data_IF_801665779469
#
_entry.id   IF_801665779469
#
_cell.length_a   1.000
_cell.length_b   1.000
_cell.length_c   1.000
_cell.angle_alpha   90.00
_cell.angle_beta   90.00
_cell.angle_gamma   90.00
#
_symmetry.space_group_name_H-M   'P 1'
#
loop_
_entity.id
_entity.type
_entity.pdbx_description
1 polymer ?
#
# COMPACT_ATOMS: atom_id res chain seq x y z
N UNK A 1 -2.18 -42.99 -22.52
CA UNK A 1 -2.72 -41.06 -22.87
C UNK A 1 -4.08 -41.39 -21.69
N UNK A 2 -3.11 -40.85 -20.47
CA UNK A 2 -4.70 -40.53 -19.70
C UNK A 2 -3.99 -39.20 -18.71
N UNK A 3 -4.33 -38.20 -19.26
CA UNK A 3 -3.52 -36.93 -18.47
C UNK A 3 -4.12 -36.94 -17.08
N UNK A 4 -3.25 -36.50 -16.26
CA UNK A 4 -3.58 -36.90 -14.38
C UNK A 4 -3.81 -35.32 -14.32
N UNK A 5 -4.59 -34.32 -14.31
CA UNK A 5 -4.36 -32.77 -14.09
C UNK A 5 -4.78 -32.81 -12.16
N UNK A 6 -3.22 -32.66 -11.72
CA UNK A 6 -3.15 -32.52 -10.26
C UNK A 6 -4.14 -31.30 -10.18
N UNK A 7 -5.09 -31.15 -9.02
CA UNK A 7 -5.23 -30.31 -8.49
C UNK A 7 -4.74 -30.06 -6.90
N UNK A 8 -3.96 -29.27 -6.98
CA UNK A 8 -3.23 -28.41 -6.02
C UNK A 8 -4.46 -27.51 -5.21
N UNK A 9 -4.72 -28.23 -3.75
CA UNK A 9 -5.38 -27.48 -2.70
C UNK A 9 -4.14 -26.52 -2.22
N UNK A 10 -4.38 -25.31 -2.17
CA UNK A 10 -3.97 -24.36 -1.60
C UNK A 10 -4.83 -24.31 0.14
N UNK A 11 -4.10 -24.62 0.78
CA UNK A 11 -4.04 -24.94 2.74
C UNK A 11 -4.51 -23.33 3.68
N UNK A 12 -5.15 -23.06 3.43
CA UNK A 12 -5.05 -21.63 3.98
C UNK A 12 -5.10 -21.56 5.42
N UNK A 13 -4.09 -21.51 6.25
CA UNK A 13 -3.63 -21.45 7.72
C UNK A 13 -4.99 -20.88 8.54
N UNK A 14 -5.62 -21.41 9.22
CA UNK A 14 -6.31 -20.89 10.08
C UNK A 14 -5.83 -20.18 11.42
N UNK A 15 -5.90 -19.06 11.47
CA UNK A 15 -5.18 -18.64 12.90
C UNK A 15 -6.53 -19.08 13.20
N UNK A 16 -6.24 -19.25 15.20
CA UNK A 16 -7.09 -19.59 16.39
C UNK A 16 -6.75 -18.36 17.07
N UNK A 17 -8.00 -17.63 16.98
CA UNK A 17 -8.24 -16.78 17.89
C UNK A 17 -8.36 -17.01 19.21
N UNK A 18 -7.25 -17.15 20.29
CA UNK A 18 -7.74 -17.05 21.77
C UNK A 18 -8.63 -16.21 22.40
N UNK A 19 -9.47 -16.69 22.88
CA UNK A 19 -10.28 -15.74 24.18
C UNK A 19 -9.90 -15.15 25.03
N UNK A 20 -9.49 -13.79 25.25
CA UNK A 20 -9.27 -13.16 26.53
C UNK A 20 -10.44 -12.49 26.67
N UNK A 21 -11.37 -12.56 28.26
CA UNK A 21 -12.72 -12.15 28.64
C UNK A 21 -12.41 -10.73 28.03
N UNK A 22 -13.63 -10.53 27.96
CA UNK A 22 -14.25 -8.93 28.12
C UNK A 22 -14.73 -8.28 29.89
N UNK A 23 -14.13 -7.04 29.62
CA UNK A 23 -14.64 -6.38 31.26
C UNK A 23 -14.92 -5.12 30.56
N UNK A 24 -16.53 -5.07 30.47
CA UNK A 24 -17.74 -3.97 30.69
C UNK A 24 -16.94 -2.51 30.81
N UNK A 25 -17.10 -1.75 29.79
CA UNK A 25 -16.70 0.02 29.83
C UNK A 25 -17.84 0.18 29.51
N UNK A 26 -18.75 1.24 29.83
CA UNK A 26 -20.01 2.03 29.01
C UNK A 26 -19.71 3.85 29.10
N UNK A 27 -19.53 4.00 27.81
CA UNK A 27 -19.61 5.49 27.22
C UNK A 27 -20.63 6.13 27.07
N UNK A 28 -21.11 7.06 27.08
CA UNK A 28 -22.14 7.45 26.93
C UNK A 28 -22.35 8.53 26.20
N UNK A 29 -22.80 8.60 24.98
CA UNK A 29 -23.33 9.16 23.91
C UNK A 29 -24.00 10.43 24.02
N UNK A 30 -23.39 11.76 23.99
CA UNK A 30 -24.50 12.96 24.24
C UNK A 30 -24.70 13.51 22.50
N UNK A 31 -25.66 13.62 22.24
CA UNK A 31 -25.98 14.44 20.76
C UNK A 31 -26.42 15.90 20.76
N UNK A 32 -25.28 16.64 20.26
CA UNK A 32 -25.68 17.74 20.21
C UNK A 32 -26.11 18.51 18.72
N UNK A 33 -27.30 18.57 18.49
CA UNK A 33 -27.52 19.32 16.97
C UNK A 33 -27.73 20.46 16.82
N UNK A 34 -27.00 21.04 15.45
CA UNK A 34 -26.86 22.58 15.25
C UNK A 34 -26.96 22.56 13.68
N UNK A 35 -27.94 23.48 13.59
CA UNK A 35 -28.05 24.67 12.58
C UNK A 35 -27.61 24.69 11.35
N UNK A 36 -28.65 24.06 9.99
CA UNK A 36 -28.80 24.72 8.71
C UNK A 36 -28.77 26.49 8.80
N UNK A 37 -27.89 27.32 7.98
CA UNK A 37 -28.06 28.38 7.73
C UNK A 37 -27.96 28.59 6.10
N UNK A 38 -28.95 28.93 5.64
CA UNK A 38 -29.14 29.77 4.25
C UNK A 38 -27.96 31.29 4.39
N UNK A 39 -27.98 31.15 3.00
CA UNK A 39 -26.98 32.02 2.52
C UNK A 39 -27.79 32.77 1.22
N UNK A 40 -27.94 33.90 1.12
CA UNK A 40 -28.78 35.10 0.36
C UNK A 40 -28.57 34.55 -1.28
N UNK A 41 -29.52 34.88 -1.97
CA UNK A 41 -29.10 34.99 -3.34
C UNK A 41 -29.00 36.35 -3.76
N UNK A 42 -27.94 37.01 -4.82
CA UNK A 42 -27.81 38.25 -5.15
C UNK A 42 -27.68 37.99 -6.59
N UNK A 43 -28.13 38.19 -7.63
CA UNK A 43 -28.17 38.26 -9.10
C UNK A 43 -27.57 39.82 -9.89
N UNK A 44 -26.78 39.72 -11.08
CA UNK A 44 -26.28 40.71 -10.94
C UNK A 44 -25.64 40.93 -12.80
N UNK A 45 -26.72 40.70 -13.76
CA UNK A 45 -26.27 41.22 -15.21
C UNK A 45 -25.47 41.00 -15.78
N UNK A 46 -25.01 40.21 -17.28
CA UNK A 46 -24.76 41.10 -18.18
C UNK A 46 -24.41 41.66 -18.88
N UNK A 47 -23.24 41.17 -19.75
CA UNK A 47 -22.42 41.93 -21.15
C UNK A 47 -21.70 41.02 -22.00
N UNK A 48 -21.98 41.27 -23.10
CA UNK A 48 -22.14 40.38 -23.96
C UNK A 48 -21.28 41.30 -25.51
N UNK A 49 -20.73 40.49 -26.13
CA UNK A 49 -19.24 40.75 -26.96
C UNK A 49 -17.81 40.34 -26.68
N UNK A 50 -17.14 40.14 -27.66
CA UNK A 50 -17.42 39.88 -28.83
C UNK A 50 -16.15 40.06 -29.79
N UNK A 51 -15.21 39.06 -30.99
CA UNK A 51 -14.19 38.95 -31.68
C UNK A 51 -12.87 38.27 -30.93
N UNK A 52 -12.77 37.34 -31.92
CA UNK A 52 -11.43 36.84 -32.45
C UNK A 52 -10.31 37.10 -32.52
N UNK A 53 -9.19 36.79 -32.05
CA UNK A 53 -7.58 36.47 -32.46
C UNK A 53 -7.17 34.71 -32.70
N UNK A 54 -6.72 34.78 -33.95
CA UNK A 54 -6.40 33.58 -34.20
C UNK A 54 -4.69 33.55 -34.01
N UNK A 55 -4.27 32.44 -33.56
CA UNK A 55 -3.44 31.50 -33.63
C UNK A 55 -3.77 29.88 -32.64
N UNK A 56 -2.97 29.36 -33.39
CA UNK A 56 -2.09 28.50 -33.88
C UNK A 56 -1.93 27.09 -33.77
N UNK A 57 -2.12 26.04 -34.98
CA UNK A 57 -2.29 24.81 -34.86
C UNK A 57 -1.40 23.92 -33.73
N UNK A 58 -1.90 23.43 -32.61
CA UNK A 58 -1.35 22.48 -31.68
C UNK A 58 -2.01 21.41 -31.81
N UNK A 59 -1.17 20.34 -32.70
CA UNK A 59 -1.71 18.61 -32.86
C UNK A 59 -2.72 18.44 -31.17
N UNK A 60 -4.09 18.26 -30.75
CA UNK A 60 -4.28 17.65 -29.97
C UNK A 60 -4.17 16.00 -29.80
N UNK A 61 -2.89 16.25 -28.81
CA UNK A 61 -2.54 14.63 -28.28
C UNK A 61 -3.97 14.13 -27.08
N UNK A 62 -4.01 13.16 -27.32
CA UNK A 62 -5.59 12.97 -26.63
C UNK A 62 -5.24 12.37 -25.79
N UNK A 63 -5.80 13.29 -24.54
CA UNK A 63 -5.40 12.80 -22.81
C UNK A 63 -5.85 11.36 -22.77
N UNK A 64 -5.05 10.60 -22.35
CA UNK A 64 -5.77 9.38 -22.22
C UNK A 64 -6.17 9.44 -20.63
N UNK A 65 -6.80 8.62 -20.21
CA UNK A 65 -7.64 8.50 -18.62
C UNK A 65 -6.23 8.44 -17.60
N UNK A 66 -6.76 9.31 -16.34
CA UNK A 66 -6.04 9.56 -15.55
C UNK A 66 -5.55 8.38 -14.50
N UNK A 67 -4.30 7.72 -15.15
CA UNK A 67 -3.36 7.52 -13.99
C UNK A 67 -2.12 8.18 -14.11
N UNK A 68 -1.53 8.99 -13.24
CA UNK A 68 -0.28 9.32 -12.78
C UNK A 68 0.46 8.19 -13.01
N UNK A 69 1.13 7.51 -14.21
CA UNK A 69 2.30 6.34 -14.50
C UNK A 69 3.19 6.65 -13.82
N UNK A 70 4.04 6.21 -12.45
CA UNK A 70 4.90 7.17 -11.75
C UNK A 70 5.92 6.16 -11.75
N UNK A 71 5.35 4.87 -12.61
CA UNK A 71 7.12 3.56 -12.84
C UNK A 71 7.84 4.14 -13.79
N UNK A 72 9.06 4.30 -13.26
CA UNK A 72 10.27 4.60 -13.76
C UNK A 72 10.27 6.21 -13.67
N UNK A 73 9.58 7.00 -12.88
CA UNK A 73 9.45 8.52 -12.62
C UNK A 73 9.82 8.53 -11.19
N UNK A 74 10.89 8.91 -10.53
CA UNK A 74 11.52 9.70 -9.59
C UNK A 74 10.39 10.37 -8.65
N UNK A 75 10.24 10.41 -7.61
CA UNK A 75 9.56 11.46 -6.72
C UNK A 75 10.17 12.36 -6.22
N UNK A 76 11.92 12.90 -7.03
CA UNK A 76 12.56 14.04 -6.88
C UNK A 76 12.28 14.43 -8.23
N UNK A 77 12.09 14.39 -9.56
CA UNK A 77 11.41 14.57 -10.71
C UNK A 77 10.16 14.84 -10.53
N UNK A 78 9.47 14.43 -10.17
CA UNK A 78 7.95 15.03 -9.41
C UNK A 78 7.91 16.72 -9.02
N UNK A 79 8.77 16.56 -7.50
CA UNK A 79 8.85 17.81 -6.98
C UNK A 79 9.69 18.91 -7.85
N UNK A 80 10.48 18.53 -9.00
CA UNK A 80 11.32 19.42 -9.79
C UNK A 80 10.32 20.25 -11.06
N UNK A 81 9.44 19.28 -11.37
CA UNK A 81 8.30 19.80 -12.10
C UNK A 81 7.43 20.47 -11.48
N UNK A 82 6.88 21.18 -10.56
CA UNK A 82 6.44 22.25 -10.47
C UNK A 82 6.79 23.41 -10.04
N UNK A 83 7.84 23.52 -10.62
CA UNK A 83 8.43 25.20 -10.59
C UNK A 83 8.71 25.91 -11.83
N UNK A 84 8.29 25.08 -12.98
CA UNK A 84 7.94 26.31 -14.09
C UNK A 84 6.47 26.36 -14.38
N UNK A 85 6.45 27.60 -14.09
CA UNK A 85 5.18 28.58 -14.51
C UNK A 85 3.49 28.46 -13.44
N UNK A 86 3.79 29.29 -12.45
CA UNK A 86 2.45 29.23 -12.16
C UNK A 86 2.51 30.63 -10.70
N UNK A 87 1.84 31.51 -10.31
CA UNK A 87 1.69 32.43 -9.00
C UNK A 87 0.77 32.07 -8.26
N UNK A 88 0.64 30.37 -8.80
CA UNK A 88 -0.48 29.85 -7.77
C UNK A 88 -0.68 28.91 -6.96
N UNK A 89 -1.23 28.49 -5.85
CA UNK A 89 -0.69 27.42 -4.57
C UNK A 89 -1.41 26.78 -5.54
N UNK A 90 -0.52 25.23 -5.24
CA UNK A 90 -0.87 23.98 -5.75
C UNK A 90 -2.12 23.17 -5.57
N UNK A 91 -2.70 23.85 -4.18
CA UNK A 91 -3.95 22.97 -3.79
C UNK A 91 -4.84 23.25 -4.68
N UNK A 92 -4.93 24.81 -5.45
CA UNK A 92 -5.91 25.16 -6.28
C UNK A 92 -6.45 24.49 -8.09
N UNK A 93 -5.73 23.19 -7.69
CA UNK A 93 -6.30 22.49 -9.53
C UNK A 93 -6.16 23.11 -10.41
N UNK A 94 -5.95 22.58 -11.88
CA UNK A 94 -5.49 23.25 -13.00
C UNK A 94 -7.00 23.73 -13.48
N UNK A 95 -6.91 25.28 -13.77
CA UNK A 95 -8.34 25.73 -13.91
C UNK A 95 -9.12 24.94 -15.34
N UNK A 96 -10.16 24.62 -15.33
CA UNK A 96 -10.51 24.07 -16.82
C UNK A 96 -11.25 25.24 -17.54
N UNK A 97 -11.55 25.24 -19.18
CA UNK A 97 -11.13 26.08 -19.77
C UNK A 97 -11.72 27.62 -19.70
N UNK A 98 -12.12 28.11 -18.81
CA UNK A 98 -13.20 28.83 -18.51
C UNK A 98 -12.51 29.69 -17.12
N UNK A 99 -11.53 29.20 -16.28
CA UNK A 99 -10.97 29.57 -15.40
C UNK A 99 -11.52 29.61 -13.94
N UNK A 100 -12.78 28.33 -13.47
CA UNK A 100 -13.22 28.59 -12.44
C UNK A 100 -12.81 27.06 -12.32
N UNK A 101 -12.49 27.09 -10.51
CA UNK A 101 -12.41 25.85 -10.15
C UNK A 101 -13.55 24.82 -9.63
N UNK A 102 -13.46 23.34 -9.95
CA UNK A 102 -14.49 22.37 -9.35
C UNK A 102 -15.59 22.37 -10.81
N UNK A 103 -15.27 21.81 -11.87
CA UNK A 103 -16.13 21.14 -12.70
C UNK A 103 -16.65 19.85 -12.34
N UNK A 104 -17.45 19.42 -11.63
CA UNK A 104 -17.52 17.35 -11.57
C UNK A 104 -17.65 17.31 -12.17
N UNK A 105 -16.71 16.13 -12.36
CA UNK A 105 -16.00 14.94 -13.60
C UNK A 105 -17.52 15.27 -14.62
N UNK A 106 -17.55 15.46 -15.78
CA UNK A 106 -18.80 15.61 -17.21
C UNK A 106 -19.25 14.27 -17.51
N UNK A 107 -17.76 13.20 -17.18
CA UNK A 107 -18.03 11.36 -17.60
C UNK A 107 -17.88 11.02 -15.92
N UNK A 108 -19.16 11.27 -15.41
CA UNK A 108 -19.62 10.27 -14.40
C UNK A 108 -19.13 8.69 -15.34
N UNK A 109 -18.17 7.86 -14.39
CA UNK A 109 -17.97 6.75 -14.50
C UNK A 109 -19.36 6.04 -14.49
N UNK A 110 -19.51 5.53 -16.33
CA UNK A 110 -20.65 4.72 -16.63
C UNK A 110 -20.87 3.49 -15.77
N UNK A 111 -20.39 3.15 -14.79
CA UNK A 111 -20.53 1.97 -14.10
C UNK A 111 -20.54 3.16 -12.74
N UNK A 112 -21.32 2.75 -11.46
CA UNK A 112 -21.39 3.08 -10.32
C UNK A 112 -20.32 1.70 -9.77
N UNK A 113 -19.18 2.64 -9.25
CA UNK A 113 -18.02 1.90 -8.85
C UNK A 113 -16.93 2.73 -9.89
N UNK A 114 -16.62 4.17 -9.66
CA UNK A 114 -15.27 4.41 -9.80
C UNK A 114 -14.07 3.80 -9.70
N UNK A 115 -13.02 3.60 -10.33
CA UNK A 115 -12.22 2.45 -9.99
C UNK A 115 -11.56 2.28 -9.04
N UNK A 116 -11.57 2.40 -7.81
CA UNK A 116 -11.91 1.82 -6.40
C UNK A 116 -12.97 1.98 -5.32
N UNK A 117 -13.77 1.78 -6.07
CA UNK A 117 -15.49 2.03 -5.32
C UNK A 117 -15.16 0.73 -4.21
N UNK A 118 -15.38 -0.69 -4.75
CA UNK A 118 -15.04 -1.91 -4.15
C UNK A 118 -14.07 -2.68 -4.23
N UNK A 119 -13.26 -2.34 -3.08
CA UNK A 119 -12.08 -3.59 -3.45
C UNK A 119 -12.01 -4.93 -2.73
N UNK A 120 -12.29 -5.86 -3.16
CA UNK A 120 -11.88 -7.10 -2.59
C UNK A 120 -10.89 -7.87 -2.85
N UNK A 121 -11.01 -8.78 -1.87
CA UNK A 121 -10.13 -10.04 -2.39
C UNK A 121 -10.11 -10.76 -3.83
N UNK A 122 -9.34 -10.69 -4.58
CA UNK A 122 -9.37 -11.45 -6.27
C UNK A 122 -8.75 -12.59 -6.26
N UNK A 123 -9.37 -13.16 -7.24
CA UNK A 123 -8.36 -14.31 -7.70
C UNK A 123 -7.36 -13.74 -9.19
N UNK A 124 -6.23 -13.90 -8.46
CA UNK A 124 -5.31 -13.58 -9.19
C UNK A 124 -4.08 -14.51 -9.85
N UNK A 125 -3.62 -14.85 -10.49
CA UNK A 125 -2.65 -15.46 -10.98
C UNK A 125 -1.02 -14.85 -9.74
N UNK A 126 -0.07 -15.92 -10.51
CA UNK A 126 1.21 -15.68 -9.32
C UNK A 126 2.12 -14.60 -9.22
N UNK A 127 1.69 -13.31 -10.13
CA UNK A 127 1.78 -11.91 -10.43
C UNK A 127 1.54 -11.33 -10.09
N UNK A 128 0.03 -11.24 -9.54
CA UNK A 128 -1.15 -10.59 -8.63
C UNK A 128 -1.83 -9.96 -9.84
N UNK A 129 -1.96 -10.50 -11.22
CA UNK A 129 -2.74 -10.25 -12.01
C UNK A 129 -4.23 -10.71 -12.34
N UNK A 130 -5.45 -10.13 -12.02
CA UNK A 130 -6.69 -10.24 -11.91
C UNK A 130 -6.76 -11.37 -13.11
N UNK A 131 -7.34 -12.67 -12.05
CA UNK A 131 -7.72 -13.85 -13.49
C UNK A 131 -9.37 -13.06 -13.94
N UNK A 132 -9.84 -13.23 -15.06
CA UNK A 132 -10.83 -12.68 -15.73
C UNK A 132 -11.99 -14.14 -16.15
N UNK A 133 -12.99 -13.72 -15.13
CA UNK A 133 -13.68 -15.58 -15.62
C UNK A 133 -14.95 -14.60 -16.01
N UNK A 134 -15.39 -15.62 -16.61
CA UNK A 134 -17.43 -15.74 -17.52
C UNK A 134 -18.10 -16.64 -16.68
N UNK A 135 -19.14 -16.31 -16.10
CA UNK A 135 -19.72 -17.62 -15.55
C UNK A 135 -20.61 -18.26 -16.37
N UNK A 136 -21.03 -19.60 -16.33
CA UNK A 136 -21.68 -20.06 -17.50
C UNK A 136 -22.41 -21.01 -16.52
N UNK A 137 -23.43 -21.72 -16.95
CA UNK A 137 -24.18 -22.81 -16.27
C UNK A 137 -25.03 -22.24 -15.50
N UNK A 138 -26.03 -22.92 -14.72
CA UNK A 138 -26.70 -22.73 -13.57
C UNK A 138 -27.14 -23.77 -13.13
N UNK A 139 -26.75 -23.96 -11.33
CA UNK A 139 -27.68 -25.21 -11.01
C UNK A 139 -28.79 -25.15 -11.41
N UNK A 140 -29.56 -26.25 -10.13
CA UNK A 140 -30.91 -26.52 -10.30
C UNK A 140 -31.98 -25.06 -9.82
N UNK A 141 -30.80 -24.40 -8.74
CA UNK A 141 -31.45 -22.82 -8.17
C UNK A 141 -31.61 -22.12 -9.07
N UNK A 142 -31.00 -22.00 -10.61
CA UNK A 142 -30.72 -20.66 -11.18
C UNK A 142 -29.63 -19.90 -11.10
N UNK A 143 -28.56 -19.86 -10.21
CA UNK A 143 -27.11 -19.77 -9.62
C UNK A 143 -26.35 -20.33 -10.35
N UNK A 144 -25.28 -19.33 -10.97
CA UNK A 144 -24.37 -19.49 -11.58
C UNK A 144 -23.07 -20.93 -10.61
N UNK A 145 -22.92 -21.65 -11.50
CA UNK A 145 -22.50 -22.84 -10.76
C UNK A 145 -20.82 -23.36 -11.63
N UNK A 146 -20.74 -22.41 -12.57
CA UNK A 146 -19.60 -22.41 -13.54
C UNK A 146 -18.97 -21.36 -14.11
N UNK A 147 -17.87 -21.09 -13.97
CA UNK A 147 -16.98 -20.17 -14.94
C UNK A 147 -15.97 -20.82 -16.07
N UNK A 148 -15.48 -20.27 -16.77
CA UNK A 148 -14.36 -19.94 -17.63
C UNK A 148 -13.23 -19.03 -17.96
N UNK A 149 -12.27 -19.20 -17.82
CA UNK A 149 -11.22 -17.89 -18.06
C UNK A 149 -11.48 -17.43 -19.26
N UNK A 150 -11.71 -16.15 -19.41
CA UNK A 150 -12.21 -15.54 -20.77
C UNK A 150 -11.44 -13.82 -20.57
N UNK A 151 -10.53 -12.98 -21.97
CA UNK A 151 -10.14 -11.97 -21.75
C UNK A 151 -11.58 -11.27 -21.39
N UNK A 152 -12.47 -11.04 -22.05
CA UNK A 152 -13.88 -10.35 -22.13
C UNK A 152 -15.13 -10.44 -20.52
N UNK A 153 -13.83 -11.67 -19.74
CA UNK A 153 -14.44 -11.84 -18.20
C UNK A 153 -14.88 -10.90 -17.43
N UNK A 154 -15.19 -11.03 -16.37
CA UNK A 154 -14.99 -9.76 -15.10
C UNK A 154 -13.64 -10.34 -14.28
N UNK A 155 -13.50 -9.43 -13.38
CA UNK A 155 -12.40 -9.72 -12.05
C UNK A 155 -13.11 -10.59 -11.22
N UNK A 156 -12.93 -11.32 -10.89
CA UNK A 156 -13.32 -12.22 -9.93
C UNK A 156 -13.42 -12.27 -8.29
N UNK A 157 -14.48 -12.03 -7.77
CA UNK A 157 -13.77 -11.95 -6.09
C UNK A 157 -13.90 -13.18 -5.30
N UNK A 158 -13.06 -13.46 -4.37
CA UNK A 158 -13.36 -14.58 -3.99
C UNK A 158 -13.44 -14.72 -2.40
N UNK A 159 -13.80 -15.82 -2.13
CA UNK A 159 -14.75 -15.88 -0.19
C UNK A 159 -13.64 -16.23 0.91
N UNK A 160 -13.57 -16.53 1.72
CA UNK A 160 -12.52 -16.57 2.79
C UNK A 160 -11.76 -17.94 2.82
N UNK A 161 -12.64 -19.50 2.17
CA UNK A 161 -11.96 -20.56 1.88
C UNK A 161 -11.20 -20.18 0.40
N UNK A 162 -10.98 -18.79 -0.70
CA UNK A 162 -10.31 -18.73 -1.69
C UNK A 162 -11.52 -19.58 -2.93
N UNK A 163 -12.34 -19.60 -2.69
CA UNK A 163 -13.36 -20.03 -3.60
C UNK A 163 -13.97 -18.45 -4.69
N UNK A 164 -14.15 -18.93 -5.82
CA UNK A 164 -14.87 -18.02 -6.58
C UNK A 164 -16.12 -17.41 -6.39
N UNK A 165 -16.87 -16.51 -5.96
CA UNK A 165 -17.94 -15.83 -5.92
C UNK A 165 -18.42 -15.54 -6.86
N UNK A 166 -20.04 -16.02 -6.79
CA UNK A 166 -20.81 -16.12 -8.33
C UNK A 166 -21.11 -14.71 -8.63
N UNK A 167 -21.09 -14.46 -10.13
CA UNK A 167 -21.28 -13.14 -10.79
C UNK A 167 -22.63 -12.96 -11.49
N UNK A 168 -22.65 -11.85 -11.66
CA UNK A 168 -24.07 -11.94 -12.48
C UNK A 168 -23.75 -11.35 -14.38
N UNK A 169 -24.76 -10.92 -14.92
CA UNK A 169 -24.53 -10.81 -16.10
C UNK A 169 -23.76 -9.41 -16.73
N UNK A 170 -23.93 -8.92 -15.73
CA UNK A 170 -23.36 -7.16 -14.89
C UNK A 170 -21.91 -6.85 -14.70
N UNK A 171 -21.37 -8.34 -14.03
CA UNK A 171 -20.14 -8.62 -13.19
C UNK A 171 -20.75 -7.75 -11.83
N UNK A 172 -21.77 -7.83 -11.27
CA UNK A 172 -21.81 -7.72 -10.04
C UNK A 172 -22.14 -9.05 -9.47
N UNK A 173 -22.23 -9.01 -7.76
CA UNK A 173 -21.68 -10.47 -7.25
C UNK A 173 -23.01 -10.42 -7.10
N UNK A 174 -23.53 -11.83 -7.18
CA UNK A 174 -25.29 -12.29 -7.50
C UNK A 174 -25.86 -12.02 -6.34
N UNK A 175 -26.82 -12.04 -6.11
CA UNK A 175 -27.59 -12.02 -5.08
C UNK A 175 -27.79 -13.08 -3.87
N UNK A 176 -26.99 -12.87 -2.55
CA UNK A 176 -27.24 -13.96 -1.74
C UNK A 176 -26.07 -14.24 -1.34
N UNK A 177 -25.17 -13.90 -1.82
CA UNK A 177 -23.33 -13.60 -2.29
C UNK A 177 -22.88 -12.42 -1.55
N UNK A 178 -23.39 -11.60 -1.23
CA UNK A 178 -22.56 -10.32 -0.83
C UNK A 178 -22.01 -10.49 0.32
N UNK A 179 -22.43 -11.61 0.91
CA UNK A 179 -21.31 -11.48 2.28
C UNK A 179 -20.29 -12.19 2.74
N UNK A 180 -20.38 -12.96 1.39
CA UNK A 180 -19.27 -13.99 1.03
C UNK A 180 -17.74 -12.93 0.49
N UNK A 181 -18.11 -12.00 0.18
CA UNK A 181 -16.78 -10.82 -0.19
C UNK A 181 -16.31 -10.70 0.69
N UNK A 182 -14.98 -10.77 0.19
CA UNK A 182 -14.26 -9.72 1.64
C UNK A 182 -13.47 -8.58 0.66
N UNK A 183 -13.65 -7.82 1.88
CA UNK A 183 -13.45 -6.30 1.14
C UNK A 183 -11.84 -5.91 1.72
N UNK A 184 -11.23 -5.33 0.92
CA UNK A 184 -9.32 -4.94 1.35
C UNK A 184 -9.56 -3.79 2.24
N UNK A 185 -9.14 -3.49 3.50
CA UNK A 185 -8.86 -2.89 4.09
C UNK A 185 -7.48 -2.28 3.97
N UNK A 186 -7.58 -0.82 3.10
CA UNK A 186 -6.50 -0.06 3.18
C UNK A 186 -5.78 0.74 4.67
N UNK A 187 -6.89 0.51 5.55
CA UNK A 187 -6.56 2.00 6.87
C UNK A 187 -5.81 2.83 6.53
N UNK A 188 -4.61 3.02 6.79
CA UNK A 188 -3.83 4.15 6.77
C UNK A 188 -3.07 4.26 5.55
N UNK A 189 -3.07 3.31 4.48
CA UNK A 189 -2.40 3.10 3.00
C UNK A 189 -3.42 4.49 2.11
N UNK A 190 -4.43 4.30 2.77
CA UNK A 190 -5.13 5.63 2.18
C UNK A 190 -4.75 6.67 1.49
N UNK A 191 -3.50 7.15 2.09
CA UNK A 191 -2.93 8.28 1.94
C UNK A 191 -2.14 8.15 0.65
N UNK A 192 -2.03 7.03 0.21
CA UNK A 192 -1.61 7.00 -1.44
C UNK A 192 -2.55 7.42 -2.67
N UNK A 193 -4.19 7.59 -2.23
CA UNK A 193 -4.74 8.31 -2.91
C UNK A 193 -4.68 9.49 -2.97
N UNK A 194 -3.79 10.71 -2.16
CA UNK A 194 -3.73 11.42 -1.76
C UNK A 194 -2.77 11.70 -3.67
N UNK A 195 -2.71 13.47 -4.09
CA UNK A 195 -1.73 13.66 -4.51
C UNK A 195 -0.04 13.50 -4.59
N UNK A 196 0.25 13.05 -5.31
CA UNK A 196 1.82 12.43 -5.44
C UNK A 196 2.96 13.36 -4.84
N UNK A 197 2.31 14.50 -5.34
CA UNK A 197 3.10 15.41 -4.21
C UNK A 197 3.27 15.47 -2.65
N UNK A 198 2.39 15.05 -1.88
CA UNK A 198 2.62 14.46 -0.63
C UNK A 198 3.58 13.60 -0.07
N UNK A 199 3.64 12.84 -0.87
CA UNK A 199 4.89 11.38 -1.25
C UNK A 199 5.78 12.18 -1.59
N UNK A 200 5.90 12.64 -2.53
CA UNK A 200 7.42 13.43 -2.81
C UNK A 200 8.03 14.33 -1.62
N UNK A 201 7.39 15.13 -1.33
CA UNK A 201 7.59 16.09 -0.09
C UNK A 201 7.96 15.04 1.35
N UNK A 202 7.61 14.02 1.34
CA UNK A 202 7.51 13.30 2.75
C UNK A 202 9.44 12.33 2.08
N UNK A 203 9.53 11.90 0.96
CA UNK A 203 10.36 11.59 0.10
C UNK A 203 11.65 12.63 0.23
N UNK A 204 11.57 14.09 0.56
CA UNK A 204 12.20 14.74 -0.09
C UNK A 204 12.99 15.07 1.85
N UNK A 205 11.79 14.77 2.70
CA UNK A 205 11.87 14.89 3.89
C UNK A 205 13.42 13.78 4.72
N UNK A 206 12.55 12.41 3.96
CA UNK A 206 13.93 11.55 4.28
C UNK A 206 14.70 11.37 3.76
N UNK A 207 14.83 12.13 2.70
CA UNK A 207 16.30 12.18 1.65
C UNK A 207 17.52 13.50 2.15
N UNK A 208 16.99 14.16 3.02
CA UNK A 208 17.62 15.64 4.04
C UNK A 208 17.87 14.69 5.19
N UNK A 209 17.25 14.11 5.60
CA UNK A 209 17.68 13.21 7.04
C UNK A 209 19.10 12.91 6.53
N UNK A 210 18.73 11.63 5.11
CA UNK A 210 19.54 10.63 4.58
C UNK A 210 21.12 11.54 4.48
N UNK A 211 20.52 12.71 3.89
CA UNK A 211 22.49 12.92 3.51
C UNK A 211 22.90 14.28 4.65
N UNK A 212 22.22 14.06 5.59
CA UNK A 212 22.87 15.11 6.62
C UNK A 212 24.23 15.00 7.15
N UNK A 213 25.15 15.73 7.21
CA UNK A 213 26.33 15.89 7.37
C UNK A 213 27.06 15.38 8.21
N UNK A 214 25.79 15.41 9.68
CA UNK A 214 26.16 14.53 11.01
C UNK A 214 25.97 13.05 10.99
N UNK A 215 25.57 12.29 9.70
CA UNK A 215 25.52 10.86 9.63
C UNK A 215 26.74 10.43 9.79
N UNK A 216 26.68 9.10 10.61
CA UNK A 216 27.93 8.74 10.42
C UNK A 216 27.89 7.27 9.96
N UNK A 217 26.77 6.84 10.09
CA UNK A 217 26.45 5.57 9.33
C UNK A 217 24.91 4.97 9.40
N UNK A 218 24.76 4.39 8.36
CA UNK A 218 23.28 3.72 8.34
C UNK A 218 23.38 1.81 8.64
N UNK A 219 22.57 1.62 9.12
CA UNK A 219 21.78 0.13 9.17
C UNK A 219 20.75 -0.17 8.84
N UNK A 220 20.15 -1.28 9.35
CA UNK A 220 18.76 -1.89 8.98
C UNK A 220 18.32 -1.50 10.76
N UNK A 221 17.41 -1.71 11.38
CA UNK A 221 16.70 -2.10 12.46
C UNK A 221 16.16 -3.61 12.16
N UNK A 222 15.66 -4.09 13.27
CA UNK A 222 15.20 -5.57 13.28
C UNK A 222 14.03 -5.85 12.59
N UNK A 223 13.51 -5.13 11.59
CA UNK A 223 12.26 -4.74 10.84
C UNK A 223 12.69 -4.02 9.81
N UNK A 224 13.83 -4.14 9.03
CA UNK A 224 14.40 -3.76 8.10
C UNK A 224 13.96 -1.80 7.71
N UNK A 225 13.58 -1.19 9.11
CA UNK A 225 13.72 0.10 8.27
C UNK A 225 14.59 0.65 8.45
N UNK A 226 15.34 2.08 7.57
CA UNK A 226 17.03 2.62 7.80
C UNK A 226 16.74 3.44 9.16
N UNK A 227 17.76 2.46 10.17
CA UNK A 227 18.19 3.29 10.94
C UNK A 227 19.54 4.39 10.96
N UNK A 228 19.64 5.25 11.31
CA UNK A 228 20.46 6.47 11.01
C UNK A 228 21.22 6.30 12.42
N UNK A 229 22.70 6.32 12.40
CA UNK A 229 23.55 6.60 13.70
C UNK A 229 24.25 7.94 12.94
N UNK A 230 24.30 9.01 13.99
CA UNK A 230 24.66 10.19 14.01
C UNK A 230 26.02 9.94 14.64
N UNK A 231 26.98 11.46 14.28
CA UNK A 231 28.42 10.95 14.62
C UNK A 231 28.09 11.87 16.63
N UNK A 232 27.56 12.05 16.77
CA UNK A 232 27.25 12.27 18.42
C UNK A 232 26.81 10.90 18.94
N UNK A 233 26.60 9.74 18.27
CA UNK A 233 26.42 8.82 18.70
C UNK A 233 24.40 8.63 19.24
N UNK A 234 24.35 9.25 18.49
CA UNK A 234 22.86 9.22 19.04
C UNK A 234 22.22 8.36 17.46
N UNK A 235 20.64 7.77 17.55
CA UNK A 235 20.30 6.84 16.83
C UNK A 235 18.75 7.13 15.83
N UNK A 236 18.32 6.95 15.02
CA UNK A 236 17.12 7.31 14.42
C UNK A 236 16.86 6.25 13.99
N UNK A 237 15.54 5.86 13.75
CA UNK A 237 15.31 5.27 12.77
C UNK A 237 13.89 6.25 11.76
N UNK A 238 14.45 5.58 10.52
CA UNK A 238 13.01 6.58 9.46
C UNK A 238 11.70 5.66 9.75
N UNK A 239 10.78 6.12 11.19
CA UNK A 239 9.96 5.57 11.33
C UNK A 239 8.68 6.03 10.70
N UNK A 240 8.55 7.58 10.26
CA UNK A 240 7.02 8.10 10.23
C UNK A 240 6.64 7.18 8.66
N UNK A 241 5.48 7.23 8.68
CA UNK A 241 4.74 6.33 7.70
C UNK A 241 4.52 6.65 6.31
N UNK A 242 4.48 7.59 6.39
CA UNK A 242 4.53 8.74 4.90
C UNK A 242 6.10 8.27 4.20
N UNK A 243 6.95 8.58 4.95
CA UNK A 243 8.35 8.38 4.77
C UNK A 243 8.53 7.38 3.94
N UNK A 244 8.37 5.94 4.46
CA UNK A 244 8.41 4.98 4.60
C UNK A 244 7.60 4.52 2.94
N UNK A 245 6.44 4.96 3.25
CA UNK A 245 5.12 4.83 1.52
C UNK A 245 5.95 5.45 0.76
N UNK A 246 6.79 6.65 0.85
CA UNK A 246 7.33 7.28 -0.23
C UNK A 246 9.07 6.34 -0.70
N UNK A 247 9.61 5.89 0.30
CA UNK A 247 10.75 5.14 -0.10
C UNK A 247 10.10 3.78 -0.58
N UNK A 248 8.92 3.13 -0.24
CA UNK A 248 8.76 1.89 -1.18
C UNK A 248 8.51 2.80 -2.44
N UNK A 249 7.68 3.61 -2.81
CA UNK A 249 7.74 4.41 -4.22
C UNK A 249 8.75 4.74 -5.07
N UNK A 250 9.53 5.04 -4.09
CA UNK A 250 10.93 5.12 -5.12
C UNK A 250 11.32 3.78 -5.57
N UNK A 251 11.83 3.16 -4.76
CA UNK A 251 12.41 2.00 -4.80
C UNK A 251 11.64 0.91 -5.90
N UNK A 252 10.46 0.69 -5.86
CA UNK A 252 9.31 0.10 -6.49
C UNK A 252 9.69 0.34 -7.92
N UNK A 253 9.70 2.01 -8.08
CA UNK A 253 9.43 3.09 -9.52
C UNK A 253 10.92 2.26 -9.96
N UNK A 254 12.11 2.83 -9.67
CA UNK A 254 13.39 3.54 -10.03
C UNK A 254 14.68 2.62 -9.71
N UNK A 255 13.82 1.23 -8.70
CA UNK A 255 14.98 0.58 -8.16
C UNK A 255 16.51 1.10 -7.15
N UNK A 256 15.82 2.46 -7.09
CA UNK A 256 17.31 3.32 -6.03
C UNK A 256 16.71 4.12 -5.64
N UNK A 257 17.27 4.61 -4.50
CA UNK A 257 16.79 5.77 -3.90
C UNK A 257 17.67 6.86 -4.61
N UNK A 258 16.94 7.76 -4.96
CA UNK A 258 17.40 8.96 -5.85
C UNK A 258 17.66 10.08 -4.94
N UNK A 259 18.56 10.77 -5.43
CA UNK A 259 18.79 12.32 -4.61
C UNK A 259 19.86 11.87 -3.28
N UNK A 260 19.72 10.53 -2.87
CA UNK A 260 21.00 10.18 -1.71
C UNK A 260 22.03 9.83 -2.50
N UNK A 261 23.23 11.65 -2.05
CA UNK A 261 24.42 12.15 -2.41
C UNK A 261 25.35 11.20 -1.16
N UNK A 262 25.20 10.63 -0.40
CA UNK A 262 26.15 9.89 0.75
C UNK A 262 26.20 8.65 0.68
N UNK A 263 25.77 7.65 -0.91
CA UNK A 263 25.84 6.43 -0.97
C UNK A 263 26.94 6.00 -0.80
N UNK A 264 28.48 6.24 -0.44
CA UNK A 264 29.38 5.68 0.09
C UNK A 264 28.70 4.93 1.70
N UNK A 265 27.80 5.51 2.28
CA UNK A 265 27.10 4.98 3.46
C UNK A 265 26.48 4.26 3.38
N UNK A 266 25.50 3.70 2.37
CA UNK A 266 25.04 2.53 1.86
C UNK A 266 25.99 1.20 1.44
N UNK A 267 26.25 0.59 2.34
CA UNK A 267 27.06 -0.82 2.48
C UNK A 267 26.30 -1.93 3.04
N UNK A 268 26.98 -3.15 2.55
CA UNK A 268 26.44 -4.37 3.15
C UNK A 268 25.07 -4.42 2.32
N UNK A 269 24.09 -4.44 3.42
CA UNK A 269 22.74 -5.09 3.00
C UNK A 269 21.97 -4.17 2.77
N UNK A 270 22.48 -2.70 2.79
CA UNK A 270 21.38 -1.09 2.49
C UNK A 270 22.00 -0.74 0.66
N UNK A 271 23.18 -1.93 0.00
CA UNK A 271 24.23 -1.40 -0.68
C UNK A 271 22.83 -1.15 -2.18
N UNK A 272 22.24 -2.22 -2.59
CA UNK A 272 21.34 -2.34 -3.40
C UNK A 272 20.20 -1.33 -3.25
N UNK A 273 19.71 -0.60 -2.07
CA UNK A 273 19.35 0.82 -2.28
C UNK A 273 19.56 1.85 -3.16
N UNK A 274 21.01 2.32 -3.40
CA UNK A 274 21.54 2.75 -4.35
C UNK A 274 22.25 2.06 -5.80
N UNK A 275 21.72 1.05 -6.32
CA UNK A 275 22.78 0.51 -7.13
C UNK A 275 21.90 0.78 -8.78
N UNK A 276 20.68 1.07 -8.43
CA UNK A 276 19.96 1.50 -9.91
C UNK A 276 18.98 0.42 -10.08
N UNK A 277 18.69 -1.20 -9.22
CA UNK A 277 18.25 -1.73 -10.48
C UNK A 277 17.42 -2.51 -9.14
N UNK A 278 16.24 -3.05 -9.72
CA UNK A 278 15.10 -3.66 -8.67
C UNK A 278 15.76 -5.09 -8.67
N UNK A 279 15.80 -5.58 -7.29
CA UNK A 279 16.47 -7.17 -7.20
C UNK A 279 15.59 -7.51 -6.24
N UNK A 280 15.70 -8.72 -6.17
CA UNK A 280 15.20 -9.80 -4.63
C UNK A 280 15.19 -8.90 -3.48
N UNK A 281 16.91 -8.49 -3.31
CA UNK A 281 16.99 -7.54 -2.01
C UNK A 281 16.07 -6.26 -1.90
N UNK A 282 16.09 -5.67 -3.09
CA UNK A 282 15.10 -4.17 -3.02
C UNK A 282 13.80 -4.70 -2.86
N UNK A 283 13.36 -5.85 -3.13
CA UNK A 283 11.61 -6.55 -3.05
C UNK A 283 11.96 -6.59 -1.59
N UNK A 284 12.30 -7.50 -0.50
CA UNK A 284 12.34 -7.14 1.36
C UNK A 284 12.38 -6.20 1.43
N UNK A 285 13.42 -5.23 0.95
CA UNK A 285 13.52 -4.00 1.48
C UNK A 285 12.02 -2.91 1.30
N UNK A 286 11.96 -3.16 0.65
CA UNK A 286 10.59 -2.64 -0.22
C UNK A 286 8.88 -3.09 0.67
N UNK A 287 9.48 -4.28 0.81
CA UNK A 287 8.01 -5.17 1.35
C UNK A 287 8.40 -4.39 3.04
N UNK A 288 9.20 -4.21 3.86
CA UNK A 288 9.94 -3.61 5.37
C UNK A 288 9.25 -1.89 4.97
N UNK A 289 9.53 -1.23 4.18
CA UNK A 289 8.96 -0.04 3.79
C UNK A 289 7.17 0.42 3.93
N UNK A 290 6.76 -1.25 2.79
CA UNK A 290 5.61 -1.23 3.33
C UNK A 290 4.74 -1.52 4.36
N UNK A 291 5.24 -2.41 5.13
CA UNK A 291 5.33 -2.76 6.66
C UNK A 291 5.03 -1.24 7.20
N UNK A 292 5.84 -0.53 7.23
CA UNK A 292 5.65 0.46 7.99
C UNK A 292 5.00 1.73 7.81
N UNK A 293 4.85 1.76 6.77
CA UNK A 293 3.65 2.47 6.01
C UNK A 293 2.00 2.01 6.35
N UNK A 294 2.30 0.51 6.81
CA UNK A 294 1.11 -0.03 7.04
C UNK A 294 0.33 0.42 8.48
N UNK A 295 -0.88 0.31 8.63
CA UNK A 295 -1.77 -0.16 10.20
C UNK A 295 -1.35 -1.32 10.80
N UNK A 296 -0.54 -0.70 12.20
CA UNK A 296 0.17 -1.83 12.82
C UNK A 296 -0.66 -3.09 13.06
N UNK A 297 -2.37 -2.90 13.28
CA UNK A 297 -3.16 -3.81 13.53
C UNK A 297 -3.68 -4.38 12.75
N UNK A 298 -3.10 -4.23 11.37
CA UNK A 298 -4.08 -4.43 10.37
C UNK A 298 -3.10 -5.82 9.82
N UNK A 299 -4.18 -6.79 8.86
CA UNK A 299 -3.19 -7.71 7.79
C UNK A 299 -3.07 -7.60 6.43
N UNK A 300 -2.33 -7.51 5.93
CA UNK A 300 -1.52 -6.90 4.28
C UNK A 300 -1.96 -8.52 3.88
N UNK A 301 -2.57 -8.43 2.81
CA UNK A 301 -2.81 -9.08 1.66
C UNK A 301 -2.04 -9.06 0.81
N UNK A 302 -2.30 -9.95 -0.30
CA UNK A 302 -1.93 -9.85 -1.40
C UNK A 302 -2.26 -8.57 -2.37
N UNK A 303 -4.13 -8.74 -2.13
CA UNK A 303 -4.41 -7.60 -2.69
C UNK A 303 -4.38 -5.98 -2.30
N UNK A 304 -4.17 -6.08 -0.77
CA UNK A 304 -3.90 -5.06 -0.26
C UNK A 304 -2.44 -4.06 -1.07
N UNK A 305 -1.09 -5.35 -1.41
CA UNK A 305 -0.29 -4.74 -2.14
C UNK A 305 -0.39 -3.88 -3.64
N UNK A 306 -1.51 -4.98 -4.26
CA UNK A 306 -1.45 -4.79 -5.34
C UNK A 306 -2.36 -3.60 -5.36
N UNK A 307 -3.70 -3.18 -4.88
CA UNK A 307 -4.62 -2.33 -5.22
C UNK A 307 -3.16 -0.94 -5.11
N UNK A 308 -2.53 -0.99 -3.69
CA UNK A 308 -1.49 0.18 -3.61
C UNK A 308 -0.61 0.17 -4.78
N UNK A 309 -0.35 -0.94 -5.17
CA UNK A 309 0.66 -0.54 -6.66
C UNK A 309 0.19 0.02 -7.73
N UNK A 310 -1.30 -0.30 -8.12
CA UNK A 310 -2.44 0.83 -8.63
C UNK A 310 -2.15 2.30 -8.19
N UNK A 311 -2.91 1.94 -7.06
CA UNK A 311 -3.26 3.54 -6.44
C UNK A 311 -2.13 4.63 -6.67
N UNK A 312 -0.61 3.80 -6.27
CA UNK A 312 0.42 4.93 -6.35
C UNK A 312 0.91 4.56 -7.90
N UNK A 313 0.04 4.22 -8.99
CA UNK A 313 0.66 4.24 -10.44
C UNK A 313 1.73 3.26 -11.22
N UNK A 314 2.09 2.27 -10.04
CA UNK A 314 3.30 1.33 -10.30
C UNK A 314 3.02 0.41 -11.00
N UNK A 315 2.12 -0.13 -11.53
CA UNK A 315 0.86 -1.20 -12.09
C UNK A 315 -0.31 -0.69 -12.40
N UNK A 316 -0.50 -1.44 -13.72
CA UNK A 316 -2.26 -1.19 -14.13
C UNK A 316 -3.07 -2.14 -13.48
N UNK A 317 -4.52 -1.48 -13.59
CA UNK A 317 -5.83 -2.61 -12.90
C UNK A 317 -5.73 -4.39 -13.90
N UNK A 318 -5.16 -4.16 -14.96
CA UNK A 318 -4.99 -5.26 -15.76
C UNK A 318 -4.29 -5.33 -16.97
N UNK A 319 -3.73 -6.52 -17.75
CA UNK A 319 -2.80 -6.38 -18.50
C UNK A 319 -1.51 -6.85 -18.08
N UNK A 320 -0.42 -6.34 -18.87
CA UNK A 320 0.84 -6.72 -19.04
C UNK A 320 2.13 -5.78 -17.99
N UNK A 321 1.18 -4.60 -17.90
CA UNK A 321 1.76 -3.66 -16.73
C UNK A 321 1.52 -4.29 -15.31
N UNK A 322 2.49 -4.75 -14.82
CA UNK A 322 2.82 -4.96 -13.60
C UNK A 322 4.21 -5.27 -12.86
N UNK A 323 4.39 -5.19 -11.73
CA UNK A 323 5.58 -5.09 -11.00
C UNK A 323 6.02 -6.74 -10.90
N UNK A 324 7.13 -7.02 -11.79
CA UNK A 324 7.78 -8.60 -11.52
C UNK A 324 8.15 -9.01 -10.28
N UNK A 325 7.08 -10.02 -9.53
CA UNK A 325 7.90 -10.82 -8.40
C UNK A 325 8.82 -11.95 -8.58
N UNK A 326 8.81 -12.29 -10.11
CA UNK A 326 8.88 -13.62 -10.19
C UNK A 326 10.07 -14.40 -9.25
N UNK A 327 11.13 -13.51 -9.00
CA UNK A 327 12.08 -14.00 -8.50
C UNK A 327 12.26 -13.94 -7.00
N UNK A 328 11.30 -13.46 -6.10
CA UNK A 328 11.20 -12.55 -5.11
C UNK A 328 10.53 -14.39 -4.15
N UNK A 329 11.28 -14.67 -3.15
CA UNK A 329 10.91 -15.84 -2.42
C UNK A 329 10.76 -15.33 -0.67
N UNK A 330 10.26 -15.51 -0.03
CA UNK A 330 10.21 -15.66 1.32
C UNK A 330 10.17 -17.10 1.83
N UNK A 331 10.80 -16.63 3.17
CA UNK A 331 10.99 -18.05 4.18
C UNK A 331 11.19 -17.25 5.69
N UNK A 332 10.39 -17.59 6.80
CA UNK A 332 10.14 -17.12 8.10
C UNK A 332 11.46 -17.30 9.11
N UNK A 333 12.01 -18.87 8.80
CA UNK A 333 12.84 -19.25 10.02
C UNK A 333 14.61 -18.45 8.95
N UNK A 334 14.54 -18.12 7.67
CA UNK A 334 16.05 -17.67 6.92
C UNK A 334 15.95 -16.12 7.33
N UNK A 335 14.68 -15.58 7.99
CA UNK A 335 14.13 -14.04 7.41
C UNK A 335 14.70 -13.89 9.33
N UNK A 336 14.71 -14.61 10.44
CA UNK A 336 13.81 -14.46 12.07
C UNK A 336 14.96 -15.27 12.67
N UNK A 337 15.14 -16.39 12.37
CA UNK A 337 16.18 -17.03 12.43
C UNK A 337 17.29 -16.69 13.91
N UNK A 338 17.73 -15.45 13.09
CA UNK A 338 18.54 -14.72 13.91
C UNK A 338 18.55 -13.63 14.54
N UNK A 339 17.31 -12.97 14.32
CA UNK A 339 16.47 -11.66 15.07
C UNK A 339 16.41 -11.72 16.66
N UNK A 340 17.41 -11.12 17.00
CA UNK A 340 17.27 -10.60 18.26
C UNK A 340 16.87 -9.39 18.96
N UNK A 341 15.90 -9.13 19.70
CA UNK A 341 14.87 -7.70 20.10
C UNK A 341 14.91 -7.98 21.60
N UNK A 342 15.62 -6.66 22.08
CA UNK A 342 15.67 -6.48 23.67
C UNK A 342 13.52 -5.80 23.88
N UNK A 343 13.52 -6.44 24.53
CA UNK A 343 11.92 -6.00 24.64
C UNK A 343 11.59 -5.80 26.31
N UNK A 344 10.43 -4.68 26.57
CA UNK A 344 10.31 -4.68 28.30
C UNK A 344 8.39 -5.76 28.03
N UNK A 345 8.98 -6.89 28.97
CA UNK A 345 8.01 -8.06 28.98
C UNK A 345 7.74 -8.06 30.85
N UNK A 346 6.62 -8.74 31.51
CA UNK A 346 6.29 -9.12 32.49
C UNK A 346 6.73 -9.98 33.05
N UNK A 347 7.31 -9.68 33.75
CA UNK A 347 8.52 -10.47 35.08
C UNK A 347 7.47 -11.79 35.83
N UNK A 348 7.86 -13.30 35.43
CA UNK A 348 7.43 -14.19 35.91
C UNK A 348 6.85 -14.56 36.94
N UNK A 349 7.77 -13.30 37.98
CA UNK A 349 6.94 -13.75 39.60
C UNK A 349 6.24 -13.05 40.35
N UNK A 350 6.50 -11.72 39.44
CA UNK A 350 6.04 -10.26 40.77
C UNK A 350 4.93 -8.93 39.58
N UNK A 351 5.21 -9.75 38.62
CA UNK A 351 4.37 -8.52 37.67
C UNK A 351 5.20 -6.79 37.26
N UNK A 352 6.27 -6.91 37.49
CA UNK A 352 7.36 -5.73 37.29
C UNK A 352 7.71 -6.62 35.79
N UNK A 353 7.81 -5.40 35.37
CA UNK A 353 8.20 -5.49 33.94
C UNK A 353 9.93 -5.53 34.21
N UNK A 354 10.51 -6.04 32.78
CA UNK A 354 11.93 -6.17 33.08
C UNK A 354 12.38 -6.62 31.29
N UNK A 355 13.48 -6.04 31.27
CA UNK A 355 13.91 -6.31 29.59
C UNK A 355 14.72 -7.22 29.91
N UNK A 356 13.77 -8.17 28.69
CA UNK A 356 14.26 -9.59 27.98
C UNK A 356 14.87 -9.60 26.95
N UNK A 357 15.64 -9.96 26.39
CA UNK A 357 16.46 -10.19 25.31
C UNK A 357 15.22 -11.32 24.47
N UNK A 358 14.77 -11.29 23.27
CA UNK A 358 14.10 -12.40 22.30
C UNK A 358 14.40 -12.84 21.38
N UNK A 359 13.91 -13.83 21.24
CA UNK A 359 14.10 -14.32 19.33
C UNK A 359 13.25 -14.36 19.01
N UNK A 360 12.60 -13.41 17.86
CA UNK A 360 11.51 -13.36 16.71
C UNK A 360 11.33 -14.53 16.74
N UNK A 361 12.07 -15.51 15.80
CA UNK A 361 11.89 -16.85 15.64
C UNK A 361 11.26 -17.70 16.58
N UNK A 362 12.04 -17.62 17.48
CA UNK A 362 11.59 -19.22 18.64
C UNK A 362 10.71 -18.22 19.47
N UNK A 363 11.08 -17.20 19.71
CA UNK A 363 9.25 -16.56 20.99
C UNK A 363 8.35 -16.08 20.85
N UNK A 364 8.11 -15.30 18.74
CA UNK A 364 6.93 -14.98 18.61
C UNK A 364 6.45 -15.45 18.31
N UNK A 365 7.12 -16.39 16.85
CA UNK A 365 6.55 -17.16 16.00
C UNK A 365 6.68 -18.48 16.45
N UNK A 366 6.68 -18.83 17.76
CA UNK A 366 6.83 -20.13 17.72
C UNK A 366 6.79 -20.86 16.83
N UNK A 367 8.44 -20.87 16.44
CA UNK A 367 8.86 -21.58 15.43
C UNK A 367 7.82 -21.86 14.34
N UNK A 368 6.80 -21.01 14.07
CA UNK A 368 5.81 -21.35 13.17
C UNK A 368 6.64 -20.94 11.97
N UNK A 369 6.36 -22.35 11.05
CA UNK A 369 6.53 -22.21 9.58
C UNK A 369 6.51 -21.53 8.64
N UNK A 370 6.23 -20.44 7.87
CA UNK A 370 6.06 -19.95 6.84
C UNK A 370 6.84 -19.52 5.57
N UNK A 371 6.11 -19.76 4.44
CA UNK A 371 7.28 -19.23 3.11
C UNK A 371 6.57 -18.90 2.29
N UNK A 372 6.68 -18.37 1.06
CA UNK A 372 6.07 -18.07 -0.26
C UNK A 372 6.73 -17.82 -1.62
N UNK A 373 6.32 -17.48 -2.71
CA UNK A 373 7.12 -17.17 -3.59
C UNK A 373 6.16 -16.01 -4.48
N UNK A 374 6.34 -15.51 -5.08
CA UNK A 374 6.21 -14.36 -5.90
C UNK A 374 5.47 -13.28 -5.33
N UNK A 375 4.49 -12.59 -5.65
CA UNK A 375 3.76 -11.91 -4.98
C UNK A 375 3.28 -12.57 -3.44
N UNK A 376 2.71 -13.44 -3.33
CA UNK A 376 2.36 -14.25 -2.24
C UNK A 376 3.62 -14.12 -1.60
N UNK A 377 4.73 -14.61 -2.06
CA UNK A 377 5.62 -14.50 -1.09
C UNK A 377 6.09 -13.08 -0.14
N UNK A 378 5.74 -12.02 -1.23
CA UNK A 378 5.96 -10.57 -0.85
C UNK A 378 4.92 -9.82 0.17
N UNK A 379 3.57 -10.88 -0.10
CA UNK A 379 3.03 -9.91 1.30
C UNK A 379 2.88 -10.90 2.15
N UNK A 380 3.28 -12.27 2.23
CA UNK A 380 3.51 -12.87 3.34
C UNK A 380 5.19 -12.16 4.51
N UNK A 381 5.75 -11.96 3.69
CA UNK A 381 7.10 -11.20 4.29
C UNK A 381 6.62 -9.94 4.77
N UNK A 382 5.77 -9.13 4.32
CA UNK A 382 5.14 -7.73 4.59
C UNK A 382 4.29 -7.85 5.81
N UNK A 383 3.56 -8.78 6.03
CA UNK A 383 2.59 -9.04 7.02
C UNK A 383 3.13 -9.58 7.92
N UNK A 384 4.06 -9.93 7.89
CA UNK A 384 5.12 -10.74 9.34
C UNK A 384 5.56 -9.40 9.70
N UNK A 385 6.23 -8.97 9.26
CA UNK A 385 6.95 -7.44 8.92
C UNK A 385 6.20 -6.34 10.21
N UNK A 386 4.95 -6.43 9.66
CA UNK A 386 3.59 -5.53 10.15
C UNK A 386 3.49 -6.05 11.72
N UNK A 387 3.13 -7.87 11.82
CA UNK A 387 3.14 -8.37 12.83
C UNK A 387 4.31 -7.75 13.61
N UNK A 388 5.45 -8.38 13.37
CA UNK A 388 6.63 -7.96 14.21
C UNK A 388 6.52 -6.14 14.42
N UNK A 389 6.69 -5.33 13.67
CA UNK A 389 6.65 -3.95 14.32
C UNK A 389 5.86 -3.74 15.17
N UNK A 390 4.14 -4.28 15.04
CA UNK A 390 3.36 -4.21 16.48
C UNK A 390 3.61 -4.81 17.32
N UNK A 391 4.24 -5.93 17.51
CA UNK A 391 5.31 -6.70 18.72
C UNK A 391 6.38 -6.17 19.47
N UNK A 392 7.29 -5.11 18.57
CA UNK A 392 8.16 -4.53 19.26
C UNK A 392 7.70 -3.28 19.71
N UNK A 393 6.55 -2.45 19.12
CA UNK A 393 6.28 -1.44 19.53
C UNK A 393 5.54 -1.43 20.90
N UNK A 394 4.92 -2.43 20.94
CA UNK A 394 4.05 -2.52 22.14
C UNK A 394 4.61 -3.02 23.21
N UNK A 395 6.00 -3.30 23.42
CA UNK A 395 6.85 -4.02 24.49
C UNK A 395 8.29 -3.17 24.51
N UNK A 396 8.31 -1.72 23.86
CA UNK A 396 9.13 -1.45 23.31
C UNK A 396 10.02 -0.80 25.07
N UNK A 397 11.02 -0.54 25.01
CA UNK A 397 11.63 -0.46 25.77
C UNK A 397 11.71 1.21 26.33
N UNK A 398 11.53 1.89 27.56
CA UNK A 398 11.13 3.20 27.92
C UNK A 398 12.62 4.03 27.72
N UNK A 399 13.05 4.61 26.46
CA UNK A 399 14.22 5.76 26.85
C UNK A 399 14.08 6.75 27.97
N UNK A 400 14.79 6.43 29.14
CA UNK A 400 14.81 7.46 30.06
C UNK A 400 15.62 8.99 29.39
N UNK A 401 14.44 10.20 30.13
CA UNK A 401 15.87 11.49 29.70
C UNK A 401 16.55 11.63 30.19
N UNK A 402 17.32 12.04 29.12
CA UNK A 402 19.19 12.72 30.33
C UNK A 402 19.06 14.09 30.61
N UNK A 403 19.23 13.79 32.23
CA UNK A 403 18.99 14.89 33.11
C UNK A 403 19.93 16.06 32.64
#
# INVERSE_FOLDING_TARGET
>A
MQSSVSKFARLLGSVAVGAIAAGALTVVLATGTAGTASADNHGGKGGQGGQSGQMGASKGGKGDARGHGLRGKSLMDVLAEEDEDSDRPSWAGVPGRDGKPGRGNPSSGGKKGDLFGDMYVLLRDDNGVPILVVWSDTNNDGIPDSYVESADGFVQPIDAEGNPIPLDAEGAIYTGFEEDAQEVELGRLNVGRSPVFVLATRYEEAVNTLNDPNVASLSLDPVGRILITYTDGTTKTIDAPLENLALYLEIMSTGTLTGVTSTSLFTGDLANLVDGKLTSADLLDAASFFAASSDKFGTVVEDTIIYMNQILGLATYVGDDYIDYKSFTYDRETTWGDVEVTLMLPGTTDGTWVETDVNIWEDFFDEAEASGSNVDGFATATNDLVQVIEYIHEYAVPVTPTE
#
